data_IF_525428388762
#
_entry.id   IF_525428388762
#
_cell.length_a   1.000
_cell.length_b   1.000
_cell.length_c   1.000
_cell.angle_alpha   90.00
_cell.angle_beta   90.00
_cell.angle_gamma   90.00
#
_symmetry.space_group_name_H-M   'P 1'
#
loop_
_entity.id
_entity.type
_entity.pdbx_description
1 polymer ?
#
# COMPACT_ATOMS: atom_id res chain seq x y z
N UNK A 1 23.95 -1.70 -8.43
CA UNK A 1 23.63 -0.30 -7.33
C UNK A 1 23.22 1.05 -8.17
N UNK A 2 23.50 1.46 -8.96
CA UNK A 2 23.39 2.85 -9.11
C UNK A 2 21.68 2.53 -10.44
N UNK A 3 21.72 1.19 -11.01
CA UNK A 3 20.59 0.81 -11.90
C UNK A 3 19.44 0.67 -11.14
N UNK A 4 19.43 -0.11 -9.92
CA UNK A 4 18.56 -0.42 -8.66
C UNK A 4 17.94 0.64 -8.16
N UNK A 5 18.91 1.79 -7.93
CA UNK A 5 18.56 2.80 -6.91
C UNK A 5 17.86 3.88 -8.06
N UNK A 6 18.60 3.92 -9.88
CA UNK A 6 17.19 4.72 -10.11
C UNK A 6 16.13 4.33 -10.19
N UNK A 7 15.41 2.81 -10.51
CA UNK A 7 14.59 2.15 -10.12
C UNK A 7 13.83 2.05 -9.01
N UNK A 8 14.35 2.11 -7.85
CA UNK A 8 13.46 2.70 -7.02
C UNK A 8 13.02 4.00 -7.25
N UNK A 9 13.76 5.02 -7.39
CA UNK A 9 13.77 6.38 -6.94
C UNK A 9 12.66 6.68 -8.20
N UNK A 10 12.57 6.01 -9.11
CA UNK A 10 12.01 6.71 -10.73
C UNK A 10 10.24 5.79 -10.11
N UNK A 11 10.04 4.58 -9.79
CA UNK A 11 9.23 4.16 -9.19
C UNK A 11 8.37 5.02 -7.60
N UNK A 12 9.32 5.01 -7.12
CA UNK A 12 9.02 5.68 -5.87
C UNK A 12 7.84 7.31 -6.18
N UNK A 13 8.79 7.51 -6.98
CA UNK A 13 8.19 9.12 -7.67
C UNK A 13 6.95 9.13 -8.11
N UNK A 14 6.76 8.10 -9.13
CA UNK A 14 5.30 7.39 -9.78
C UNK A 14 4.36 6.91 -8.24
N UNK A 15 4.45 6.08 -7.37
CA UNK A 15 3.51 6.04 -6.52
C UNK A 15 3.24 6.35 -5.84
N UNK A 16 4.48 7.57 -5.07
CA UNK A 16 3.89 8.56 -4.32
C UNK A 16 2.65 9.30 -5.08
N UNK A 17 3.31 10.10 -6.31
CA UNK A 17 2.42 10.83 -6.73
C UNK A 17 1.09 9.73 -6.88
N UNK A 18 0.61 8.87 -7.13
CA UNK A 18 -0.51 7.85 -7.47
C UNK A 18 -1.32 8.01 -6.30
N UNK A 19 -0.67 7.88 -5.10
CA UNK A 19 -1.16 7.97 -3.64
C UNK A 19 -1.33 8.93 -3.22
N UNK A 20 -1.05 10.26 -3.70
CA UNK A 20 -1.46 11.49 -3.54
C UNK A 20 -2.61 12.03 -3.61
N UNK A 21 -2.58 11.39 -5.15
CA UNK A 21 -3.84 11.41 -5.63
C UNK A 21 -5.05 10.74 -5.74
N UNK A 22 -4.84 9.50 -5.52
CA UNK A 22 -5.70 8.86 -5.22
C UNK A 22 -6.42 9.01 -3.32
N UNK A 23 -5.40 9.36 -2.81
CA UNK A 23 -5.98 9.96 -1.10
C UNK A 23 -6.81 11.21 -1.13
N UNK A 24 -6.30 12.48 -1.89
CA UNK A 24 -7.41 13.26 -2.52
C UNK A 24 -8.70 13.01 -3.00
N UNK A 25 -8.66 12.20 -3.83
CA UNK A 25 -9.83 12.21 -4.84
C UNK A 25 -10.73 11.38 -3.65
N UNK A 26 -10.28 10.10 -3.46
CA UNK A 26 -11.15 9.42 -2.56
C UNK A 26 -11.56 10.04 -1.03
N UNK A 27 -10.22 10.73 -0.63
CA UNK A 27 -11.01 11.25 1.25
C UNK A 27 -11.50 12.28 0.77
N UNK A 28 -12.15 12.79 0.02
CA UNK A 28 -13.37 14.12 -0.48
C UNK A 28 -14.60 13.07 -0.42
N UNK A 29 -14.31 11.90 -0.84
CA UNK A 29 -16.09 11.42 -0.72
C UNK A 29 -15.85 10.21 0.93
N UNK A 30 -14.86 9.96 1.55
CA UNK A 30 -14.78 8.71 2.25
C UNK A 30 -13.90 9.29 3.49
N UNK A 31 -13.28 10.36 3.58
CA UNK A 31 -12.52 11.16 4.31
C UNK A 31 -11.44 9.93 4.80
N UNK A 32 -9.54 11.20 4.47
CA UNK A 32 -8.76 10.74 4.26
C UNK A 32 -8.22 9.76 4.89
N UNK A 33 -8.56 9.27 6.80
CA UNK A 33 -8.00 7.68 6.52
C UNK A 33 -8.45 6.61 6.28
N UNK A 34 -9.87 6.70 5.81
CA UNK A 34 -10.15 5.63 4.68
C UNK A 34 -9.71 5.12 3.66
N UNK A 35 -9.40 6.80 2.80
CA UNK A 35 -8.75 6.57 1.74
C UNK A 35 -7.22 6.11 1.93
N UNK A 36 -6.61 6.19 3.14
CA UNK A 36 -5.26 5.57 2.99
C UNK A 36 -5.08 4.15 3.54
N UNK A 37 -6.75 3.46 4.05
CA UNK A 37 -6.71 2.37 4.50
C UNK A 37 -6.56 1.20 3.49
N UNK A 38 -7.75 2.46 2.27
CA UNK A 38 -7.93 1.85 0.99
C UNK A 38 -6.72 1.66 0.31
N UNK A 39 -5.91 2.36 -0.15
CA UNK A 39 -4.24 2.47 -0.62
C UNK A 39 -3.47 1.20 -0.18
N UNK A 40 -3.29 0.99 1.09
CA UNK A 40 -2.64 0.19 1.97
C UNK A 40 -3.40 -1.16 1.43
N UNK A 41 -4.44 -1.25 1.73
CA UNK A 41 -4.82 -2.88 1.12
C UNK A 41 -4.81 -3.26 -0.38
N UNK A 42 -5.24 -1.73 -1.09
CA UNK A 42 -5.27 -2.34 -2.11
C UNK A 42 -3.63 -2.38 -2.89
N UNK A 43 -2.45 -2.03 -2.06
CA UNK A 43 -1.14 -2.04 -2.49
C UNK A 43 -0.56 -3.13 -2.09
N UNK A 44 -0.91 -3.64 -0.86
CA UNK A 44 -1.17 -5.07 -0.39
C UNK A 44 -1.30 -6.32 -1.08
N UNK A 45 -2.47 -6.12 -1.96
CA UNK A 45 -2.82 -6.90 -2.89
C UNK A 45 -1.91 -7.28 -3.47
N UNK A 46 -1.66 -6.26 -4.49
CA UNK A 46 -0.70 -5.92 -5.90
C UNK A 46 0.62 -6.93 -5.14
N UNK A 47 0.85 -5.94 -4.54
CA UNK A 47 3.15 -6.49 -3.36
C UNK A 47 2.47 -8.15 -3.41
N UNK A 48 1.43 -8.99 -3.26
CA UNK A 48 1.35 -10.00 -2.76
C UNK A 48 1.25 -10.88 -4.67
N UNK A 49 0.50 -10.61 -5.49
CA UNK A 49 0.09 -11.02 -6.41
C UNK A 49 2.20 -10.44 -7.25
N UNK A 50 2.41 -9.34 -7.14
CA UNK A 50 3.93 -9.02 -7.77
C UNK A 50 4.74 -10.05 -7.07
N UNK A 51 4.80 -10.54 -5.81
CA UNK A 51 5.54 -10.89 -5.18
C UNK A 51 5.97 -12.54 -6.20
N UNK A 52 4.89 -13.02 -6.11
CA UNK A 52 4.68 -14.43 -7.02
C UNK A 52 5.09 -14.23 -8.54
N UNK A 53 4.33 -13.44 -9.00
CA UNK A 53 4.45 -13.14 -10.54
C UNK A 53 5.69 -13.05 -11.20
N UNK A 54 6.75 -12.16 -9.75
CA UNK A 54 8.29 -11.55 -10.90
C UNK A 54 9.24 -11.92 -9.67
N UNK A 55 9.30 -13.19 -8.83
CA UNK A 55 9.71 -14.22 -8.42
C UNK A 55 11.04 -14.52 -9.17
N UNK A 56 10.68 -14.73 -10.77
CA UNK A 56 11.98 -15.46 -11.29
C UNK A 56 12.49 -14.35 -12.38
N UNK A 57 11.74 -12.87 -12.08
CA UNK A 57 12.64 -11.55 -12.89
C UNK A 57 12.71 -10.08 -12.19
N UNK A 58 13.68 -10.79 -11.13
CA UNK A 58 14.42 -9.86 -10.43
C UNK A 58 14.86 -8.29 -10.97
N UNK A 59 15.18 -8.67 -12.53
CA UNK A 59 15.59 -6.84 -12.76
C UNK A 59 14.50 -6.20 -12.39
N UNK A 60 13.27 -6.28 -12.45
CA UNK A 60 12.12 -5.46 -12.34
C UNK A 60 11.15 -5.20 -11.28
N UNK A 61 11.91 -6.31 -9.99
CA UNK A 61 11.33 -6.01 -8.79
C UNK A 61 11.85 -5.33 -8.24
N UNK A 62 13.00 -4.40 -8.20
CA UNK A 62 12.96 -2.74 -7.68
C UNK A 62 12.02 -1.96 -7.51
N UNK A 63 11.91 -1.71 -9.50
CA UNK A 63 10.71 -0.43 -9.72
C UNK A 63 9.35 -0.78 -9.37
N UNK A 64 8.59 -2.10 -9.50
CA UNK A 64 7.47 -2.38 -9.03
C UNK A 64 7.43 -2.40 -7.57
N UNK A 65 8.03 -3.25 -7.09
CA UNK A 65 7.75 -3.81 -5.55
C UNK A 65 8.29 -2.50 -4.62
N UNK A 66 9.56 -2.07 -4.49
CA UNK A 66 10.72 -1.63 -4.12
C UNK A 66 9.87 0.12 -4.02
N UNK A 67 9.63 0.49 -5.43
CA UNK A 67 9.54 1.83 -6.01
C UNK A 67 8.19 2.10 -5.94
N UNK A 68 7.54 1.74 -7.09
CA UNK A 68 6.12 2.32 -7.21
C UNK A 68 4.94 1.58 -5.85
N UNK A 69 4.63 0.48 -5.54
CA UNK A 69 4.47 0.00 -4.22
C UNK A 69 4.83 0.38 -3.31
N UNK A 70 6.08 0.65 -3.06
CA UNK A 70 6.67 1.28 -1.92
C UNK A 70 6.21 2.50 -1.51
N UNK A 71 6.32 3.31 -2.71
CA UNK A 71 5.49 4.74 -2.54
C UNK A 71 4.30 4.99 -2.65
N UNK A 72 3.83 3.87 -3.33
CA UNK A 72 2.21 4.43 -3.08
C UNK A 72 1.27 3.56 -1.77
N UNK A 73 2.23 2.81 -1.19
CA UNK A 73 1.51 2.22 0.13
C UNK A 73 2.46 3.30 1.47
N UNK A 74 1.57 3.62 2.55
CA UNK A 74 2.18 4.65 3.68
C UNK A 74 1.99 3.50 4.89
N UNK A 75 3.05 4.17 5.51
CA UNK A 75 2.40 3.77 7.19
C UNK A 75 2.76 5.07 7.97
N UNK A 76 3.41 6.07 7.62
CA UNK A 76 4.01 6.95 7.78
C UNK A 76 2.25 8.04 8.18
N UNK A 77 1.76 8.19 7.21
CA UNK A 77 0.75 8.45 6.62
C UNK A 77 -0.68 7.92 7.38
N UNK A 78 -0.75 6.31 7.87
CA UNK A 78 -1.40 5.49 8.14
C UNK A 78 -1.64 6.01 9.98
N UNK A 79 -0.35 6.52 10.52
CA UNK A 79 -0.23 6.87 11.74
C UNK A 79 -0.55 7.66 12.41
N UNK A 80 -0.20 8.77 11.39
CA UNK A 80 -0.30 10.02 11.62
C UNK A 80 -2.50 10.00 11.64
N UNK A 81 -2.98 9.48 11.21
CA UNK A 81 -4.62 9.68 10.68
C UNK A 81 -4.69 8.99 11.96
N UNK A 82 -4.06 7.35 12.13
CA UNK A 82 -4.80 6.79 13.88
C UNK A 82 -4.71 7.85 15.11
N UNK A 83 -3.65 8.52 15.08
CA UNK A 83 -3.26 9.65 16.19
C UNK A 83 -4.34 10.91 16.33
N UNK A 84 -4.64 11.20 14.63
CA UNK A 84 -5.54 12.33 14.97
C UNK A 84 -7.08 11.56 14.69
N UNK A 85 -7.43 10.58 14.83
CA UNK A 85 -8.63 10.11 15.30
C UNK A 85 -8.43 9.84 16.60
N UNK A 86 -7.66 9.32 17.25
CA UNK A 86 -7.54 9.18 18.86
C UNK A 86 -7.57 10.33 19.72
N UNK A 87 -6.79 11.44 19.46
CA UNK A 87 -6.47 12.94 19.85
C UNK A 87 -8.18 13.45 19.68
N UNK A 88 -8.50 13.10 19.07
CA UNK A 88 -9.86 14.36 18.09
C UNK A 88 -11.11 13.24 19.39
N UNK A 89 -11.03 12.30 20.25
CA UNK A 89 -11.98 11.70 20.77
C UNK A 89 -12.54 10.38 20.16
N UNK A 90 -12.35 10.06 19.13
CA UNK A 90 -12.75 9.26 18.38
C UNK A 90 -11.66 8.04 18.24
N UNK A 91 -11.79 7.29 19.62
CA UNK A 91 -10.96 6.25 20.35
C UNK A 91 -11.44 4.98 19.73
N UNK A 92 -12.73 4.51 19.73
CA UNK A 92 -12.97 3.90 18.39
C UNK A 92 -12.59 3.45 17.35
N UNK A 93 -13.14 4.77 16.45
CA UNK A 93 -12.56 4.45 14.94
C UNK A 93 -11.57 4.48 14.79
N UNK A 94 -10.26 5.20 16.19
CA UNK A 94 -8.79 4.89 16.15
C UNK A 94 -8.39 3.41 15.69
N UNK A 95 -8.93 2.38 16.94
CA UNK A 95 -8.93 1.10 17.23
C UNK A 95 -9.58 0.75 15.66
N UNK A 96 -10.36 0.65 15.58
CA UNK A 96 -11.34 0.11 14.49
C UNK A 96 -9.87 0.15 13.01
N UNK A 97 -9.80 1.46 12.63
CA UNK A 97 -9.07 2.18 11.56
C UNK A 97 -7.65 1.11 11.68
N UNK A 98 -6.95 1.11 13.22
CA UNK A 98 -5.74 0.68 12.82
C UNK A 98 -6.07 -0.96 12.71
N UNK A 99 -6.66 -1.59 13.58
CA UNK A 99 -7.34 -3.01 13.24
C UNK A 99 -7.44 -3.93 12.08
N UNK A 100 -8.59 -3.16 11.40
CA UNK A 100 -9.06 -3.43 9.87
C UNK A 100 -7.94 -3.14 9.19
N UNK A 101 -7.07 -1.88 9.00
CA UNK A 101 -5.88 -1.60 7.93
C UNK A 101 -5.03 -2.58 8.32
N UNK A 102 -4.78 -3.21 9.24
CA UNK A 102 -3.48 -3.49 9.28
C UNK A 102 -4.07 -4.89 9.17
N UNK A 103 -5.22 -5.90 9.84
CA UNK A 103 -5.90 -7.22 9.17
C UNK A 103 -5.75 -7.09 7.85
N UNK A 104 -6.83 -6.35 6.74
CA UNK A 104 -7.47 -6.66 5.60
C UNK A 104 -6.28 -6.21 5.03
N UNK A 105 -4.97 -5.36 5.14
CA UNK A 105 -3.83 -5.35 4.54
C UNK A 105 -3.05 -6.73 4.43
N UNK A 106 -2.73 -7.54 5.94
CA UNK A 106 -2.23 -8.59 5.37
C UNK A 106 -3.25 -9.60 4.92
N UNK A 107 -4.43 -9.73 5.26
CA UNK A 107 -5.31 -10.82 4.14
C UNK A 107 -5.18 -10.83 2.71
N UNK A 108 -5.14 -8.87 2.16
CA UNK A 108 -4.99 -8.83 1.22
C UNK A 108 -3.80 -9.28 0.47
N UNK A 109 -2.42 -9.23 1.32
CA UNK A 109 -1.14 -9.20 0.23
C UNK A 109 -1.11 -10.99 0.31
N UNK A 110 -2.10 -12.17 1.60
CA UNK A 110 -1.85 -13.03 1.56
C UNK A 110 -2.80 -13.84 0.33
N UNK A 111 -3.90 -13.14 -0.01
CA UNK A 111 -5.19 -13.91 -1.33
C UNK A 111 -4.54 -13.15 -2.37
N UNK A 112 -3.96 -12.25 -2.81
CA UNK A 112 -3.01 -11.40 -4.03
C UNK A 112 -1.67 -12.79 -4.05
N UNK A 113 -1.15 -13.22 -3.40
CA UNK A 113 -0.14 -14.11 -3.64
C UNK A 113 -0.92 -15.87 -3.96
N UNK A 114 -2.13 -15.65 -3.09
CA UNK A 114 -2.57 -17.16 -3.39
C UNK A 114 -3.24 -17.23 -4.57
N UNK A 115 -3.92 -15.96 -5.10
CA UNK A 115 -4.81 -15.93 -6.82
C UNK A 115 -3.78 -16.19 -7.44
N UNK A 116 -2.45 -15.66 -7.39
CA UNK A 116 -1.15 -15.34 -8.27
C UNK A 116 -0.80 -16.97 -8.53
N UNK A 117 -0.54 -17.11 -7.26
CA UNK A 117 -0.31 -18.77 -7.46
C UNK A 117 -1.04 -19.63 -8.35
N UNK A 118 -2.12 -19.77 -8.10
CA UNK A 118 -3.38 -20.05 -8.26
C UNK A 118 -3.01 -20.15 -10.26
N UNK A 119 -3.21 -18.50 -10.32
CA UNK A 119 -3.22 -18.50 -12.17
C UNK A 119 -1.87 -18.60 -12.47
N UNK A 120 -0.84 -18.52 -12.08
CA UNK A 120 0.36 -18.67 -12.92
C UNK A 120 1.15 -20.39 -12.49
N UNK A 121 0.70 -20.70 -11.50
CA UNK A 121 1.48 -22.21 -11.01
C UNK A 121 0.42 -23.25 -11.60
#
# INVERSE_FOLDING_TARGET
>A
MFWTLSQVAIGGAIGSVLRFVTVASFGAAFGAPWAVAAVNVLGSFVMGVLFVALTSRGHVQPLLMAGVLGGFTTFSAFSLDALKLWQSGQSLQAVLYVGLSVGLSLIAVALGATLAKGALG
#
